data_IF_091893437644
#
_entry.id   IF_091893437644
#
_cell.length_a   1.000
_cell.length_b   1.000
_cell.length_c   1.000
_cell.angle_alpha   90.00
_cell.angle_beta   90.00
_cell.angle_gamma   90.00
#
_symmetry.space_group_name_H-M   'P 1'
#
loop_
_entity.id
_entity.type
_entity.pdbx_description
1 polymer ?
#
# COMPACT_ATOMS: atom_id res chain seq x y z
N UNK A 1 51.05 1.92 3.33
CA UNK A 1 50.18 3.47 4.32
C UNK A 1 49.51 4.04 2.83
N UNK A 2 50.89 4.39 1.74
CA UNK A 2 49.68 5.15 0.86
C UNK A 2 48.99 4.35 0.14
N UNK A 3 49.19 3.17 -0.22
CA UNK A 3 48.40 2.10 -1.11
C UNK A 3 46.89 2.53 -0.65
N UNK A 4 46.37 2.90 0.61
CA UNK A 4 45.04 3.65 0.74
C UNK A 4 44.54 4.44 -0.24
N UNK A 5 45.37 5.59 -0.60
CA UNK A 5 44.95 6.61 -1.62
C UNK A 5 45.21 6.20 -3.17
N UNK A 6 45.86 5.29 -3.50
CA UNK A 6 45.45 4.51 -4.87
C UNK A 6 43.77 3.62 -4.72
N UNK A 7 44.07 2.99 -3.97
CA UNK A 7 42.68 2.34 -4.02
C UNK A 7 41.17 3.83 -3.70
N UNK A 8 41.25 5.00 -3.28
CA UNK A 8 40.25 5.78 -3.64
C UNK A 8 39.86 6.25 -4.17
N UNK A 9 41.22 6.69 -5.05
CA UNK A 9 40.32 6.90 -6.97
C UNK A 9 39.89 5.61 -7.30
N UNK A 10 39.80 4.76 -7.27
CA UNK A 10 39.59 2.91 -7.70
C UNK A 10 37.71 3.65 -7.77
N UNK A 11 38.26 3.09 -5.86
CA UNK A 11 36.78 3.34 -5.36
C UNK A 11 35.73 4.21 -6.41
N UNK A 12 36.51 6.08 -6.49
CA UNK A 12 35.46 6.75 -6.74
C UNK A 12 34.98 6.54 -8.37
N UNK A 13 36.05 5.98 -8.84
CA UNK A 13 35.41 5.25 -10.38
C UNK A 13 34.22 4.31 -10.16
N UNK A 14 34.53 3.63 -9.87
CA UNK A 14 33.56 2.83 -9.69
C UNK A 14 32.23 3.05 -9.03
N UNK A 15 32.22 3.70 -8.38
CA UNK A 15 31.03 4.42 -7.27
C UNK A 15 30.19 5.30 -8.97
N UNK A 16 30.88 6.21 -9.82
CA UNK A 16 30.71 6.93 -10.72
C UNK A 16 29.32 6.53 -11.78
N UNK A 17 29.33 5.36 -11.95
CA UNK A 17 28.72 4.46 -13.39
C UNK A 17 27.36 3.91 -12.38
N UNK A 18 27.13 3.78 -11.11
CA UNK A 18 26.31 3.63 -9.95
C UNK A 18 25.44 4.67 -9.96
N UNK A 19 26.06 5.72 -9.98
CA UNK A 19 24.78 6.96 -9.78
C UNK A 19 24.54 7.65 -11.26
N UNK A 20 25.14 7.13 -12.16
CA UNK A 20 24.72 7.71 -13.84
C UNK A 20 22.99 7.33 -13.58
N UNK A 21 22.75 6.36 -13.46
CA UNK A 21 21.27 6.06 -14.82
C UNK A 21 20.49 6.65 -14.06
N UNK A 22 20.37 8.43 -14.03
CA UNK A 22 18.69 9.10 -14.01
C UNK A 22 18.01 8.64 -14.62
N UNK A 23 18.32 8.76 -16.02
CA UNK A 23 17.11 8.00 -17.07
C UNK A 23 16.24 7.19 -16.35
N UNK A 24 16.68 6.16 -15.67
CA UNK A 24 15.91 4.77 -15.53
C UNK A 24 14.38 5.27 -14.65
N UNK A 25 15.47 6.21 -13.79
CA UNK A 25 14.39 6.76 -13.12
C UNK A 25 13.48 7.74 -12.81
N UNK A 26 13.40 8.42 -14.14
CA UNK A 26 12.22 8.70 -14.93
C UNK A 26 11.14 8.33 -15.38
N UNK A 27 11.75 7.23 -16.41
CA UNK A 27 10.70 6.46 -16.86
C UNK A 27 9.98 5.73 -15.90
N UNK A 28 10.49 5.18 -15.20
CA UNK A 28 9.36 3.92 -14.20
C UNK A 28 8.92 5.22 -12.78
N UNK A 29 9.37 6.57 -12.65
CA UNK A 29 8.91 7.05 -11.35
C UNK A 29 7.46 6.65 -11.25
N UNK A 30 6.13 6.95 -12.34
CA UNK A 30 4.71 6.89 -12.00
C UNK A 30 4.24 5.98 -11.17
N UNK A 31 5.15 4.68 -11.19
CA UNK A 31 4.29 3.40 -11.28
C UNK A 31 4.89 2.56 -10.41
N UNK A 32 5.99 2.74 -9.71
CA UNK A 32 7.40 2.02 -8.78
C UNK A 32 6.82 1.70 -7.78
N UNK A 33 6.84 0.31 -6.94
CA UNK A 33 6.45 -0.23 -6.12
C UNK A 33 6.51 1.11 -4.73
N UNK A 34 7.81 1.25 -4.74
CA UNK A 34 7.87 2.16 -3.64
C UNK A 34 7.44 3.04 -3.07
N UNK A 35 7.25 4.05 -4.86
CA UNK A 35 6.42 4.84 -4.76
C UNK A 35 5.17 5.01 -4.24
N UNK A 36 4.36 4.11 -4.47
CA UNK A 36 3.11 3.45 -4.30
C UNK A 36 3.05 3.04 -3.07
N UNK A 37 3.49 2.47 -2.18
CA UNK A 37 3.97 2.13 -0.83
C UNK A 37 3.95 3.27 0.03
N UNK A 38 5.17 4.33 -0.48
CA UNK A 38 5.19 5.62 0.30
C UNK A 38 3.89 6.25 0.42
N UNK A 39 3.07 6.34 -1.01
CA UNK A 39 1.88 7.26 -0.41
C UNK A 39 0.58 6.68 -0.26
N UNK A 40 0.69 5.21 -0.16
CA UNK A 40 -0.14 4.62 1.33
C UNK A 40 0.10 5.40 2.49
N UNK A 41 1.55 4.84 2.88
CA UNK A 41 1.77 5.30 4.20
C UNK A 41 1.63 6.94 4.36
N UNK A 42 1.81 7.81 3.71
CA UNK A 42 1.80 8.87 4.13
C UNK A 42 -0.09 9.30 4.05
N UNK A 43 -0.67 8.61 3.32
CA UNK A 43 -2.04 8.75 3.84
C UNK A 43 -2.65 8.58 4.44
N UNK A 44 -1.82 7.05 5.02
CA UNK A 44 -2.42 6.36 6.46
C UNK A 44 -1.51 7.27 7.64
N UNK A 45 -1.12 8.20 7.74
CA UNK A 45 -0.11 8.67 8.98
C UNK A 45 -1.18 10.56 8.81
N UNK A 46 -2.17 10.44 7.87
CA UNK A 46 -2.75 11.95 7.71
C UNK A 46 -4.51 10.95 7.60
N UNK A 47 -4.67 10.74 9.03
CA UNK A 47 -6.30 10.48 9.60
C UNK A 47 -6.92 11.44 9.27
N UNK A 48 -6.93 12.87 9.11
CA UNK A 48 -7.78 14.30 8.93
C UNK A 48 -8.22 13.85 7.40
N UNK A 49 -7.39 13.00 6.28
CA UNK A 49 -7.75 12.95 5.09
C UNK A 49 -8.64 11.87 5.29
N UNK A 50 -9.09 10.82 5.29
CA UNK A 50 -9.75 9.77 5.86
C UNK A 50 -10.46 9.50 6.76
N UNK A 51 -10.44 9.88 8.01
CA UNK A 51 -11.21 9.26 9.49
C UNK A 51 -12.37 9.60 9.11
N UNK A 52 -12.94 11.02 8.49
CA UNK A 52 -14.76 10.85 8.10
C UNK A 52 -14.83 10.23 7.33
N UNK A 53 -14.64 9.25 6.92
CA UNK A 53 -14.82 8.53 5.55
C UNK A 53 -15.30 7.42 6.11
N UNK A 54 -15.00 7.20 7.53
CA UNK A 54 -15.20 5.16 8.36
C UNK A 54 -16.83 5.62 8.61
N UNK A 55 -17.30 4.98 7.63
CA UNK A 55 -18.46 3.95 8.05
C UNK A 55 -18.45 2.59 8.78
N UNK A 56 -19.37 2.67 9.72
CA UNK A 56 -19.33 1.12 10.47
C UNK A 56 -21.24 0.55 9.79
N UNK A 57 -21.09 -0.86 9.09
CA UNK A 57 -22.09 -1.28 8.59
C UNK A 57 -22.06 -2.71 9.24
N UNK A 58 -22.42 -3.08 10.47
CA UNK A 58 -22.50 -4.16 11.00
C UNK A 58 -22.98 -5.51 10.06
N UNK A 59 -23.19 -5.32 8.90
CA UNK A 59 -24.25 -6.39 8.11
C UNK A 59 -23.63 -6.60 6.83
N UNK A 60 -22.14 -5.27 7.05
CA UNK A 60 -21.52 -5.76 5.15
C UNK A 60 -20.64 -5.12 5.32
N UNK A 61 -19.43 -5.57 4.47
CA UNK A 61 -17.43 -4.51 4.47
C UNK A 61 -18.38 -3.78 3.20
N UNK A 62 -17.85 -2.23 3.84
CA UNK A 62 -17.60 -0.88 2.95
C UNK A 62 -16.41 -0.59 2.75
N UNK A 63 -16.87 -0.47 1.29
CA UNK A 63 -15.44 0.09 0.43
C UNK A 63 -15.87 1.79 0.16
N UNK A 64 -15.10 2.74 0.49
CA UNK A 64 -15.14 4.12 0.61
C UNK A 64 -13.66 4.71 -0.05
N UNK A 65 -13.73 5.27 -1.45
CA UNK A 65 -12.98 5.83 -2.29
C UNK A 65 -12.35 7.33 -1.40
N UNK A 66 -11.34 7.86 -0.76
CA UNK A 66 -10.71 8.85 -0.64
C UNK A 66 -10.12 9.74 -1.21
N UNK A 67 -11.22 10.78 -1.53
CA UNK A 67 -10.77 11.54 -2.61
C UNK A 67 -9.44 12.02 -2.37
N UNK A 68 -9.29 12.95 -3.73
CA UNK A 68 -7.93 13.15 -3.65
C UNK A 68 -6.93 12.38 -4.06
N UNK A 69 -7.15 11.07 -4.31
CA UNK A 69 -6.09 9.92 -4.29
C UNK A 69 -6.49 9.12 -5.80
N UNK A 70 -5.26 8.62 -6.43
CA UNK A 70 -5.61 8.37 -7.20
C UNK A 70 -5.63 6.53 -7.36
N UNK A 71 -6.88 6.42 -6.97
CA UNK A 71 -7.49 4.85 -6.61
C UNK A 71 -7.12 4.61 -5.10
N UNK A 72 -7.17 5.58 -4.12
CA UNK A 72 -6.65 4.52 -2.91
C UNK A 72 -8.37 4.55 -2.36
N UNK A 73 -8.24 3.44 -1.83
CA UNK A 73 -10.16 3.53 -0.95
C UNK A 73 -9.85 2.48 0.52
N UNK A 74 -10.83 2.74 1.40
CA UNK A 74 -10.72 2.24 2.83
C UNK A 74 -11.52 0.90 2.54
N UNK A 75 -11.56 0.34 3.19
CA UNK A 75 -12.21 -1.12 3.44
C UNK A 75 -12.38 -1.29 5.05
N UNK A 76 -14.08 -1.13 5.10
CA UNK A 76 -14.15 -0.92 6.71
C UNK A 76 -14.79 -2.84 6.90
N UNK A 77 -13.94 -3.51 7.40
CA UNK A 77 -14.95 -5.09 7.84
C UNK A 77 -15.51 -5.25 8.96
N UNK A 78 -16.79 -5.61 9.61
CA UNK A 78 -17.09 -6.09 10.66
C UNK A 78 -16.44 -7.31 10.98
N UNK A 79 -16.79 -7.79 12.44
CA UNK A 79 -15.81 -9.15 12.74
C UNK A 79 -16.63 -10.30 11.80
N UNK A 80 -15.57 -10.75 11.39
CA UNK A 80 -15.84 -11.95 10.55
C UNK A 80 -16.46 -11.93 9.28
N UNK A 81 -16.38 -10.74 8.86
CA UNK A 81 -17.11 -10.55 7.57
C UNK A 81 -15.70 -10.77 6.53
N UNK A 82 -16.05 -11.11 5.17
CA UNK A 82 -15.09 -11.71 4.27
C UNK A 82 -15.51 -10.56 2.78
N UNK A 83 -14.29 -10.12 2.79
CA UNK A 83 -14.22 -9.16 1.15
C UNK A 83 -13.26 -9.69 0.11
N UNK A 84 -13.69 -9.92 -1.06
CA UNK A 84 -12.84 -9.90 -1.94
C UNK A 84 -12.31 -8.67 -2.45
N UNK A 85 -10.99 -8.76 -2.78
CA UNK A 85 -10.26 -7.25 -2.83
C UNK A 85 -9.21 -7.98 -3.91
N UNK A 86 -9.12 -6.68 -4.75
CA UNK A 86 -8.51 -6.38 -6.32
C UNK A 86 -7.34 -5.72 -6.01
N UNK A 87 -6.85 -5.18 -5.02
CA UNK A 87 -5.85 -4.25 -4.58
C UNK A 87 -4.78 -4.84 -5.14
N UNK A 88 -3.63 -3.88 -5.36
CA UNK A 88 -2.44 -3.82 -5.49
C UNK A 88 -0.95 -3.58 -3.87
N UNK A 89 -1.85 -2.73 -3.72
CA UNK A 89 -1.38 -2.67 -1.83
C UNK A 89 -2.34 -2.31 -1.13
N UNK A 90 -2.02 -2.66 0.19
CA UNK A 90 -2.84 -2.92 1.08
C UNK A 90 -2.31 -1.94 2.74
N UNK A 91 -2.87 -1.79 3.45
CA UNK A 91 -2.52 -1.34 5.05
C UNK A 91 -3.38 -1.02 5.87
N UNK A 92 -2.69 -2.14 7.32
CA UNK A 92 -3.86 -1.97 8.12
C UNK A 92 -3.86 -0.84 8.79
N UNK A 93 -5.10 0.11 9.23
CA UNK A 93 -5.04 1.08 10.06
C UNK A 93 -5.71 0.49 11.42
N UNK A 94 -6.43 0.06 11.74
CA UNK A 94 -7.05 -0.61 12.98
C UNK A 94 -7.95 -1.78 12.66
N UNK A 95 -7.81 -2.35 13.83
CA UNK A 95 -8.30 -4.03 13.92
C UNK A 95 -7.37 -4.50 13.58
N UNK A 96 -8.53 -5.86 13.15
CA UNK A 96 -7.60 -7.20 12.54
C UNK A 96 -8.20 -7.69 11.71
N UNK A 97 -7.13 -8.25 10.34
CA UNK A 97 -7.40 -8.61 9.42
C UNK A 97 -6.32 -9.61 9.19
N UNK A 98 -7.15 -11.07 8.33
CA UNK A 98 -6.72 -11.91 7.72
C UNK A 98 -6.67 -12.38 6.36
N UNK A 99 -5.28 -12.19 5.68
CA UNK A 99 -5.43 -12.55 4.13
C UNK A 99 -4.75 -13.96 4.08
N UNK A 100 -5.65 -14.67 3.28
CA UNK A 100 -5.11 -16.38 2.92
C UNK A 100 -4.36 -16.88 4.31
N UNK A 101 -5.27 -16.54 5.68
CA UNK A 101 -4.56 -17.37 6.98
C UNK A 101 -3.43 -16.66 7.64
N UNK A 102 -3.20 -15.34 6.87
CA UNK A 102 -2.06 -14.48 7.56
C UNK A 102 -2.39 -12.66 8.13
N UNK A 103 -2.23 -12.48 9.15
CA UNK A 103 -2.42 -11.24 9.69
C UNK A 103 -1.94 -9.86 8.57
N UNK A 104 -2.47 -9.17 8.44
CA UNK A 104 -2.05 -7.80 8.05
C UNK A 104 -1.28 -7.16 9.48
N UNK A 105 -0.29 -6.70 9.25
CA UNK A 105 0.59 -5.71 10.19
C UNK A 105 0.07 -4.22 9.58
N UNK A 106 -0.42 -3.89 11.53
CA UNK A 106 -0.78 -2.35 11.20
C UNK A 106 0.56 -1.71 11.07
N UNK A 107 0.73 -0.55 10.42
CA UNK A 107 1.45 0.27 10.24
C UNK A 107 2.51 -0.47 8.38
N UNK A 108 2.29 -1.28 7.83
CA UNK A 108 2.83 -2.02 7.25
C UNK A 108 2.52 -2.66 5.47
N UNK A 109 2.71 -1.86 4.80
CA UNK A 109 2.49 -1.86 3.57
C UNK A 109 2.34 -3.17 2.97
N UNK A 110 1.20 -4.20 2.75
CA UNK A 110 1.70 -5.46 1.96
C UNK A 110 1.68 -4.63 0.40
N UNK A 111 2.48 -5.50 -0.40
CA UNK A 111 2.51 -5.36 -2.04
C UNK A 111 2.20 -6.63 -2.44
N UNK A 112 1.07 -6.79 -3.47
CA UNK A 112 0.43 -7.46 -3.94
C UNK A 112 0.61 -7.61 -5.58
N UNK A 113 1.04 -8.77 -5.87
CA UNK A 113 1.36 -9.15 -7.37
C UNK A 113 0.32 -8.79 -8.54
N UNK A 114 -1.09 -9.01 -8.14
CA UNK A 114 -1.90 -8.55 -8.51
C UNK A 114 -3.27 -9.89 -8.71
N UNK A 115 -4.31 -9.95 -9.02
CA UNK A 115 -5.31 -11.21 -9.16
C UNK A 115 -6.04 -10.43 -7.38
N UNK A 116 -7.08 -11.39 -7.77
CA UNK A 116 -8.29 -11.43 -6.64
C UNK A 116 -7.48 -12.23 -5.56
N UNK A 117 -7.95 -11.17 -3.99
CA UNK A 117 -7.53 -12.19 -2.80
C UNK A 117 -8.49 -11.66 -2.05
N UNK A 118 -8.52 -12.45 -0.67
CA UNK A 118 -9.88 -12.26 0.15
C UNK A 118 -9.29 -11.84 1.46
N UNK A 119 -10.06 -11.20 2.09
CA UNK A 119 -9.72 -10.12 3.57
C UNK A 119 -10.48 -10.80 4.19
N UNK A 120 -10.46 -11.24 5.67
CA UNK A 120 -11.07 -11.61 6.85
C UNK A 120 -11.24 -10.82 7.60
N UNK A 121 -12.00 -10.01 8.62
CA UNK A 121 -12.30 -9.19 9.74
C UNK A 121 -11.88 -10.13 10.79
N UNK A 122 -10.63 -10.83 11.42
CA UNK A 122 -10.40 -11.48 12.25
C UNK A 122 -10.38 -11.33 13.29
N UNK A 123 -10.66 -9.88 13.94
CA UNK A 123 -11.06 -9.18 15.37
C UNK A 123 -12.37 -9.89 15.89
N UNK A 124 -12.42 -8.84 17.29
CA UNK A 124 -13.85 -8.85 17.66
C UNK A 124 -14.22 -7.55 17.66
N UNK A 125 -13.80 -6.55 16.82
CA UNK A 125 -14.27 -5.34 16.67
C UNK A 125 -13.97 -5.00 15.02
N UNK A 126 -14.74 -3.74 14.68
CA UNK A 126 -14.41 -3.61 12.81
C UNK A 126 -12.88 -3.71 12.68
N UNK A 127 -12.60 -3.70 11.31
CA UNK A 127 -11.40 -3.36 11.04
C UNK A 127 -11.50 -2.12 10.05
N UNK A 128 -10.29 -1.58 9.63
CA UNK A 128 -10.01 -0.38 8.85
C UNK A 128 -8.83 -0.80 8.11
N UNK A 129 -8.74 -0.48 6.66
CA UNK A 129 -7.56 -1.01 6.00
C UNK A 129 -7.94 -0.23 4.39
N UNK A 130 -7.03 0.63 4.67
CA UNK A 130 -6.08 1.31 3.62
C UNK A 130 -5.63 0.31 1.89
N UNK A 131 -6.23 0.80 1.29
CA UNK A 131 -5.68 -0.18 -0.51
C UNK A 131 -5.40 1.34 -1.34
N UNK A 132 -4.70 0.62 -2.14
CA UNK A 132 -4.50 0.98 -3.44
C UNK A 132 -4.83 0.31 -4.79
N UNK A 133 -5.03 0.77 -5.87
CA UNK A 133 -5.38 -0.10 -7.05
C UNK A 133 -4.12 -0.52 -7.83
N UNK A 134 -3.86 -2.04 -7.85
CA UNK A 134 -2.63 -2.54 -8.59
C UNK A 134 -2.30 -1.80 -9.56
N UNK A 135 -2.91 -1.63 -10.76
CA UNK A 135 -3.32 -0.17 -12.00
C UNK A 135 -4.03 0.94 -12.04
N UNK A 136 -3.24 1.63 -12.53
CA UNK A 136 -4.17 3.03 -12.91
C UNK A 136 -5.12 2.51 -13.61
N UNK A 137 -6.69 3.02 -13.17
CA UNK A 137 -7.59 2.81 -13.63
C UNK A 137 -8.43 1.66 -13.64
N UNK A 138 -7.83 0.92 -12.75
CA UNK A 138 -7.94 -0.89 -12.38
C UNK A 138 -9.75 -0.08 -11.47
N UNK A 139 -10.45 -0.26 -12.06
CA UNK A 139 -11.98 -0.67 -10.63
C UNK A 139 -11.57 -1.09 -9.74
N UNK A 140 -10.92 -0.42 -8.50
CA UNK A 140 -10.69 -0.94 -7.37
C UNK A 140 -11.89 -0.81 -6.13
N UNK A 141 -13.11 -0.51 -6.51
CA UNK A 141 -13.68 -0.48 -5.87
C UNK A 141 -15.24 -0.32 -7.31
N UNK A 142 -16.24 -1.34 -6.60
CA UNK A 142 -17.26 -1.07 -7.74
C UNK A 142 -18.20 -1.59 -6.26
N UNK A 143 -19.18 -0.16 -6.61
CA UNK A 143 -19.97 0.01 -5.41
C UNK A 143 -21.21 -0.74 -5.57
N UNK A 144 -21.38 -1.38 -4.84
CA UNK A 144 -22.69 -2.26 -4.36
C UNK A 144 -22.33 -3.80 -4.59
N UNK A 145 -21.26 -4.07 -4.82
CA UNK A 145 -20.75 -5.72 -4.88
C UNK A 145 -19.89 -6.27 -3.35
#
# INVERSE_FOLDING_TARGET
MNADLSVAPEIAQLAAPFVLPPQSRESAAPHTVGRKAGQLSELAAAPQRWWDLVRFDPDAPLRVPVPGTAGAWLLVLPPGAVADCDCGYAMLLAGEVAEAGRPLRAGRVRVHGGGRHRMLGAGHGYSVSLHYAARPGSPGVTPGE
#
